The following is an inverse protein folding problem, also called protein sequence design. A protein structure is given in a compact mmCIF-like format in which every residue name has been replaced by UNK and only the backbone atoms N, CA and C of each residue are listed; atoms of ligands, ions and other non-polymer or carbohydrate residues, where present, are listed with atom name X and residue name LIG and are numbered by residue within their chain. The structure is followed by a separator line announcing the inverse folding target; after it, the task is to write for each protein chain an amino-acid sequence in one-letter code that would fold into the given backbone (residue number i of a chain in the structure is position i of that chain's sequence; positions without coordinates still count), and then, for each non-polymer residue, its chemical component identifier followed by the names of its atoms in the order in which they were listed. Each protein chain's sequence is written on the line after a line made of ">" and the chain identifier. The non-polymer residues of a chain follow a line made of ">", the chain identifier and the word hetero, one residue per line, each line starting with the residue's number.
data_IF_634446883428
#
_entry.id   IF_634446883428
#
_cell.length_a   1.000
_cell.length_b   1.000
_cell.length_c   1.000
_cell.angle_alpha   90.00
_cell.angle_beta   90.00
_cell.angle_gamma   90.00
#
_symmetry.space_group_name_H-M   'P 1'
#
loop_
_entity.id
_entity.type
_entity.pdbx_description
1 polymer ?
#
# COMPACT_ATOMS: atom_id res chain seq x y z
N UNK A 1 -18.23 -5.87 -1.70
CA UNK A 1 -18.80 -5.75 -3.50
C UNK A 1 -17.91 -6.28 -4.48
N UNK A 2 -17.89 -6.97 -4.97
CA UNK A 2 -16.93 -7.57 -6.00
C UNK A 2 -16.77 -6.83 -7.09
N UNK A 3 -16.14 -6.40 -8.18
CA UNK A 3 -15.62 -5.92 -9.16
C UNK A 3 -16.64 -6.92 -10.28
N UNK A 4 -17.18 -6.36 -11.21
CA UNK A 4 -17.44 -6.87 -12.73
C UNK A 4 -16.39 -6.83 -13.53
N UNK A 5 -16.89 -7.84 -14.68
CA UNK A 5 -14.80 -7.81 -15.32
C UNK A 5 -14.84 -6.43 -15.89
N UNK A 6 -15.44 -5.54 -16.43
CA UNK A 6 -15.50 -4.40 -17.42
C UNK A 6 -14.95 -3.20 -15.83
N UNK A 7 -15.23 -3.61 -15.20
CA UNK A 7 -14.83 -2.36 -13.90
C UNK A 7 -13.47 -2.85 -13.15
N UNK A 8 -13.06 -4.03 -13.56
CA UNK A 8 -11.81 -4.83 -13.22
C UNK A 8 -10.18 -4.14 -14.58
N UNK A 9 -11.65 -4.28 -16.05
CA UNK A 9 -10.76 -3.71 -17.07
C UNK A 9 -10.38 -2.48 -16.80
N UNK A 10 -11.21 -1.28 -16.64
CA UNK A 10 -11.27 -0.05 -16.26
C UNK A 10 -9.83 -0.18 -15.36
N UNK A 11 -10.38 -0.67 -13.98
CA UNK A 11 -9.29 -0.37 -13.33
C UNK A 11 -7.43 -0.97 -13.16
N UNK A 12 -7.20 -2.03 -14.21
CA UNK A 12 -6.43 -2.45 -14.95
C UNK A 12 -5.79 -1.55 -15.79
N UNK A 13 -6.21 -1.05 -16.92
CA UNK A 13 -6.12 0.75 -18.24
C UNK A 13 -5.47 1.57 -17.42
N UNK A 14 -5.64 2.38 -15.80
CA UNK A 14 -5.18 3.28 -15.51
C UNK A 14 -3.78 3.08 -15.04
N UNK A 15 -3.09 1.79 -14.62
CA UNK A 15 -1.86 1.45 -13.81
C UNK A 15 -1.12 1.45 -15.56
N UNK A 16 -1.48 0.72 -16.73
CA UNK A 16 -1.18 0.74 -17.72
C UNK A 16 -0.66 1.96 -18.70
N UNK A 17 -1.71 2.74 -17.99
CA UNK A 17 -1.23 4.61 -19.08
C UNK A 17 0.10 4.85 -18.33
N UNK A 18 -0.32 4.82 -16.86
CA UNK A 18 1.17 5.82 -16.06
C UNK A 18 2.14 5.58 -16.07
N UNK A 19 2.66 3.54 -15.99
CA UNK A 19 3.25 3.28 -15.72
C UNK A 19 4.66 3.61 -16.96
N UNK A 20 4.58 3.83 -17.99
CA UNK A 20 5.35 4.28 -19.09
C UNK A 20 5.06 5.52 -19.06
N UNK A 21 4.68 6.41 -18.46
CA UNK A 21 4.33 7.97 -18.40
C UNK A 21 6.08 8.46 -17.03
N UNK A 22 6.84 8.87 -17.95
CA UNK A 22 8.02 9.79 -17.47
C UNK A 22 7.38 10.62 -16.47
N UNK A 23 6.66 12.04 -17.02
CA UNK A 23 6.80 13.34 -16.52
C UNK A 23 4.59 13.36 -16.56
N UNK A 24 4.68 14.06 -15.12
CA UNK A 24 5.14 14.78 -14.36
C UNK A 24 5.89 13.66 -13.37
N UNK A 25 6.74 13.88 -12.51
CA UNK A 25 7.28 12.83 -12.18
C UNK A 25 7.97 13.64 -10.29
N UNK A 26 7.71 12.97 -9.43
CA UNK A 26 8.17 13.77 -8.26
C UNK A 26 9.38 13.03 -7.70
N UNK A 27 10.72 13.10 -7.59
CA UNK A 27 12.09 12.95 -6.56
C UNK A 27 12.15 13.29 -6.06
N UNK A 28 12.22 12.97 -4.60
CA UNK A 28 12.84 13.66 -3.23
C UNK A 28 14.29 12.64 -2.69
N UNK A 29 14.94 13.73 -3.01
CA UNK A 29 16.77 12.76 -2.46
C UNK A 29 17.50 13.56 -2.15
N UNK A 30 18.27 13.14 -1.38
CA UNK A 30 19.54 14.24 -1.01
C UNK A 30 20.26 13.93 -2.58
N UNK A 31 20.75 15.45 -2.47
CA UNK A 31 22.03 15.34 -3.94
C UNK A 31 23.14 15.36 -3.25
N UNK A 32 24.14 14.50 -3.63
CA UNK A 32 25.72 14.33 -3.41
C UNK A 32 26.61 14.94 -4.16
N UNK A 33 26.77 15.31 -5.17
CA UNK A 33 26.64 16.01 -6.36
C UNK A 33 25.71 16.09 -7.46
N UNK A 34 26.05 16.85 -8.24
CA UNK A 34 25.58 16.84 -9.98
C UNK A 34 25.27 15.83 -10.86
N UNK A 35 26.07 14.62 -10.79
CA UNK A 35 25.39 14.00 -11.34
C UNK A 35 24.41 13.02 -10.41
N UNK A 36 23.41 13.63 -9.27
CA UNK A 36 22.36 12.60 -8.56
C UNK A 36 21.19 12.92 -9.56
N UNK A 37 21.31 14.34 -10.04
CA UNK A 37 20.23 15.14 -11.19
C UNK A 37 19.99 14.55 -12.39
N UNK A 38 19.25 13.50 -12.43
CA UNK A 38 19.19 12.37 -13.40
C UNK A 38 17.91 12.27 -13.92
N UNK A 39 16.93 12.03 -15.32
CA UNK A 39 15.88 11.72 -15.37
C UNK A 39 15.23 10.55 -14.94
N UNK A 40 13.84 10.62 -14.09
CA UNK A 40 13.19 9.28 -14.07
C UNK A 40 13.70 8.02 -14.36
N UNK A 41 13.75 7.92 -15.88
CA UNK A 41 14.10 6.44 -16.10
C UNK A 41 15.74 6.10 -15.88
N UNK A 42 16.18 6.84 -16.18
CA UNK A 42 17.80 6.99 -15.54
C UNK A 42 18.10 6.59 -14.34
N UNK A 43 17.08 7.05 -12.86
CA UNK A 43 17.36 6.84 -11.82
C UNK A 43 16.63 5.29 -11.22
N UNK A 44 15.40 5.02 -11.86
CA UNK A 44 14.56 3.91 -11.44
C UNK A 44 13.90 3.41 -13.13
N UNK A 45 14.44 2.68 -13.55
CA UNK A 45 13.91 2.21 -15.22
C UNK A 45 13.30 0.98 -14.79
N UNK A 46 12.58 0.66 -13.88
CA UNK A 46 11.97 -0.14 -13.59
C UNK A 46 10.49 0.91 -13.24
N UNK A 47 10.84 1.27 -12.18
CA UNK A 47 9.81 2.39 -11.64
C UNK A 47 9.42 3.92 -11.96
N UNK A 48 9.90 4.03 -13.08
CA UNK A 48 9.98 5.60 -13.36
C UNK A 48 8.55 6.16 -14.03
N UNK A 49 7.47 5.45 -14.20
CA UNK A 49 6.40 6.10 -14.57
C UNK A 49 5.63 6.56 -13.55
N UNK A 50 4.49 7.43 -13.58
CA UNK A 50 3.23 7.59 -12.40
C UNK A 50 4.38 8.79 -12.20
N UNK A 51 3.79 9.57 -11.01
CA UNK A 51 4.26 10.81 -10.17
C UNK A 51 5.52 10.18 -9.40
N UNK A 52 5.49 9.21 -8.40
CA UNK A 52 6.35 8.86 -8.28
C UNK A 52 6.72 7.15 -8.10
N UNK A 53 7.99 7.06 -7.53
CA UNK A 53 8.33 5.15 -7.39
C UNK A 53 7.37 4.53 -6.83
N UNK A 54 6.72 4.81 -5.70
CA UNK A 54 5.47 4.06 -5.10
C UNK A 54 4.50 3.98 -5.71
N UNK A 55 4.44 4.90 -6.39
CA UNK A 55 2.66 4.99 -7.20
C UNK A 55 3.11 4.21 -8.30
N UNK A 56 4.18 3.75 -9.13
CA UNK A 56 4.80 2.83 -9.65
C UNK A 56 4.45 1.32 -9.69
N UNK A 57 5.33 1.01 -8.28
CA UNK A 57 5.16 0.00 -7.50
C UNK A 57 3.77 -0.47 -7.38
N UNK A 58 3.05 -0.11 -6.32
CA UNK A 58 1.77 -0.48 -6.33
C UNK A 58 0.68 -0.42 -7.50
N UNK A 59 0.93 0.37 -8.32
CA UNK A 59 0.29 0.30 -10.19
C UNK A 59 0.68 -1.41 -10.36
N UNK A 60 2.27 -1.20 -10.66
CA UNK A 60 2.45 -3.09 -11.07
C UNK A 60 1.84 -4.05 -9.72
N UNK A 61 1.19 -3.68 -8.83
CA UNK A 61 1.23 -4.65 -7.45
C UNK A 61 -0.71 -4.62 -8.04
N UNK A 62 -1.47 -3.82 -9.07
CA UNK A 62 -2.58 -4.08 -8.93
C UNK A 62 -2.64 -4.87 -10.31
N UNK A 63 -1.95 -4.21 -11.43
CA UNK A 63 -1.90 -5.04 -12.58
C UNK A 63 -2.01 -6.73 -11.83
N UNK A 64 -0.83 -7.01 -11.45
CA UNK A 64 -0.59 -8.62 -11.09
C UNK A 64 -2.20 -8.82 -10.19
N UNK A 65 -2.52 -8.39 -9.41
CA UNK A 65 -3.56 -8.77 -8.50
C UNK A 65 -5.14 -8.63 -8.98
N UNK A 66 -5.38 -7.92 -10.56
CA UNK A 66 -6.31 -7.70 -11.04
C UNK A 66 -6.47 -9.10 -11.97
N UNK A 67 -5.31 -9.38 -12.53
CA UNK A 67 -4.77 -10.75 -13.60
C UNK A 67 -5.20 -11.53 -12.53
N UNK A 68 -4.72 -11.98 -11.06
CA UNK A 68 -5.25 -13.29 -10.38
C UNK A 68 -6.43 -13.36 -10.04
N UNK A 69 -7.06 -12.14 -10.06
CA UNK A 69 -8.73 -12.40 -9.73
C UNK A 69 -9.22 -12.61 -10.88
N UNK A 70 -9.47 -11.82 -11.79
CA UNK A 70 -9.93 -11.84 -13.23
C UNK A 70 -8.82 -12.05 -13.98
N UNK A 71 -8.47 -13.56 -14.64
CA UNK A 71 -7.58 -13.90 -15.62
C UNK A 71 -7.93 -13.54 -16.93
N UNK A 72 -9.60 -13.80 -17.08
CA UNK A 72 -10.01 -12.92 -18.69
C UNK A 72 -9.15 -11.61 -19.56
N UNK A 73 -8.58 -10.88 -18.40
CA UNK A 73 -8.92 -9.51 -18.51
C UNK A 73 -8.58 -9.44 -20.40
N UNK A 74 -9.00 -8.21 -20.64
CA UNK A 74 -8.96 -7.48 -21.96
C UNK A 74 -7.68 -7.21 -22.48
N UNK A 75 -6.64 -6.55 -21.30
CA UNK A 75 -5.60 -6.20 -21.32
C UNK A 75 -4.19 -6.44 -20.96
N UNK A 76 -5.01 -8.08 -20.62
CA UNK A 76 -3.46 -9.17 -20.18
C UNK A 76 -2.09 -9.34 -21.07
N UNK A 77 -2.18 -9.22 -22.66
CA UNK A 77 -1.29 -9.07 -23.08
C UNK A 77 -0.31 -8.02 -22.65
N UNK A 78 -1.16 -6.79 -22.83
CA UNK A 78 -0.18 -5.56 -22.09
C UNK A 78 0.00 -5.39 -21.21
N UNK A 79 -0.20 -6.10 -20.25
CA UNK A 79 0.20 -6.27 -18.57
C UNK A 79 1.59 -7.34 -18.56
N UNK A 80 1.64 -7.98 -19.57
CA UNK A 80 2.61 -9.53 -19.86
C UNK A 80 3.67 -8.28 -20.55
N UNK A 81 3.65 -7.50 -21.57
CA UNK A 81 4.17 -6.93 -22.21
C UNK A 81 5.20 -5.87 -21.65
N UNK A 82 4.66 -5.23 -20.81
CA UNK A 82 5.06 -4.42 -19.76
C UNK A 82 6.19 -4.90 -18.92
N UNK A 83 5.77 -5.89 -17.91
CA UNK A 83 6.71 -6.55 -17.20
C UNK A 83 8.04 -6.79 -17.77
N UNK A 84 7.66 -7.41 -18.96
CA UNK A 84 8.62 -7.92 -19.93
C UNK A 84 9.73 -6.92 -20.17
N UNK A 85 9.41 -5.93 -20.37
CA UNK A 85 9.79 -4.63 -21.56
C UNK A 85 11.22 -4.21 -19.83
N UNK A 86 10.20 -3.72 -18.75
CA UNK A 86 10.46 -3.15 -17.22
C UNK A 86 11.82 -3.95 -16.50
N UNK A 87 10.95 -5.18 -16.19
CA UNK A 87 11.51 -6.00 -15.15
C UNK A 87 12.84 -7.27 -16.03
N UNK A 88 13.55 -6.63 -16.03
CA UNK A 88 15.09 -7.20 -16.62
C UNK A 88 15.96 -7.78 -15.60
N UNK A 89 17.09 -8.09 -15.61
CA UNK A 89 17.97 -8.19 -14.34
C UNK A 89 19.10 -7.21 -14.66
N UNK A 90 19.11 -6.48 -15.84
CA UNK A 90 20.19 -5.31 -15.85
C UNK A 90 19.17 -4.08 -15.23
N UNK A 91 17.84 -3.70 -15.43
CA UNK A 91 17.24 -2.71 -14.52
C UNK A 91 17.00 -3.04 -13.33
N UNK A 92 17.04 -4.40 -12.61
CA UNK A 92 17.05 -4.58 -11.50
C UNK A 92 18.20 -4.23 -10.81
N UNK A 93 19.54 -4.08 -11.51
CA UNK A 93 20.43 -3.89 -11.49
C UNK A 93 20.64 -2.54 -10.89
N UNK A 94 20.24 -1.68 -11.76
CA UNK A 94 20.18 -0.49 -11.79
C UNK A 94 19.28 0.53 -10.30
N UNK A 95 18.09 0.03 -10.21
CA UNK A 95 17.04 0.18 -9.14
C UNK A 95 17.76 0.12 -7.71
N UNK A 96 18.73 -1.60 -7.95
CA UNK A 96 19.24 -1.89 -6.48
C UNK A 96 20.72 -0.77 -6.42
N UNK A 97 21.32 -0.25 -7.64
CA UNK A 97 22.63 0.83 -7.65
C UNK A 97 22.02 1.81 -7.02
N UNK A 98 20.71 2.52 -7.36
CA UNK A 98 20.34 3.89 -6.53
C UNK A 98 20.11 3.65 -4.96
N UNK A 99 20.07 2.44 -4.83
CA UNK A 99 19.29 2.36 -3.17
C UNK A 99 20.55 2.14 -2.53
N UNK A 100 21.57 1.84 -2.78
CA UNK A 100 23.03 1.32 -2.75
C UNK A 100 23.63 2.54 -2.97
N UNK A 101 23.67 3.58 -3.06
CA UNK A 101 24.35 4.90 -3.17
C UNK A 101 24.23 5.69 -2.16
N UNK A 102 25.19 6.39 -1.88
CA UNK A 102 25.40 6.75 -0.45
C UNK A 102 24.11 8.15 -0.08
N UNK A 103 23.48 8.45 1.33
CA UNK A 103 22.71 8.40 1.49
C UNK A 103 20.98 8.45 1.06
N UNK A 104 20.68 6.90 0.59
CA UNK A 104 20.03 6.97 -0.38
C UNK A 104 19.15 6.04 0.81
N UNK A 105 19.45 5.37 2.03
CA UNK A 105 19.31 4.55 2.71
C UNK A 105 18.06 4.56 3.10
N UNK A 106 17.31 6.08 3.70
CA UNK A 106 15.97 6.46 4.12
C UNK A 106 15.12 6.68 3.20
N UNK A 107 15.25 6.39 1.30
CA UNK A 107 14.72 6.84 0.46
C UNK A 107 13.65 5.93 0.36
N UNK A 108 12.22 5.62 0.64
CA UNK A 108 10.99 4.97 0.36
C UNK A 108 10.56 3.89 1.77
N UNK A 109 10.99 4.87 2.76
CA UNK A 109 10.98 3.92 4.41
C UNK A 109 9.37 4.70 4.46
N UNK A 110 8.62 3.75 4.94
CA UNK A 110 8.58 2.54 5.22
C UNK A 110 7.86 2.12 4.23
N UNK A 111 6.89 2.88 3.28
CA UNK A 111 5.86 2.76 2.53
C UNK A 111 6.14 2.31 1.29
N UNK A 112 7.07 2.38 0.22
CA UNK A 112 7.62 1.76 -0.90
C UNK A 112 8.34 0.19 -0.23
N UNK A 113 8.90 -0.12 0.75
CA UNK A 113 9.42 -0.92 1.17
C UNK A 113 8.22 -1.59 1.31
N UNK A 114 6.92 -1.86 1.92
CA UNK A 114 5.78 -2.57 2.17
C UNK A 114 5.14 -3.02 0.99
N UNK A 115 5.23 -1.70 -0.31
CA UNK A 115 4.48 -1.95 -1.18
C UNK A 115 5.09 -2.67 -2.39
N UNK A 116 6.76 -2.71 -2.38
CA UNK A 116 7.82 -3.88 -3.33
C UNK A 116 7.25 -5.25 -3.05
N UNK A 117 7.67 -5.58 -1.34
CA UNK A 117 7.17 -6.66 -0.63
C UNK A 117 5.82 -7.09 -1.38
N UNK A 118 4.64 -6.27 -1.17
CA UNK A 118 3.57 -6.29 -1.28
C UNK A 118 3.40 -6.82 -3.25
N UNK A 119 4.11 -6.29 -4.11
CA UNK A 119 4.33 -6.93 -5.25
C UNK A 119 5.20 -7.96 -5.55
N UNK A 120 6.19 -8.17 -4.97
CA UNK A 120 6.99 -9.49 -4.73
C UNK A 120 5.88 -10.82 -4.46
N UNK A 121 5.24 -10.45 -3.16
CA UNK A 121 4.18 -11.54 -2.99
C UNK A 121 2.98 -11.75 -4.27
N UNK A 122 2.83 -10.89 -4.89
CA UNK A 122 1.37 -10.82 -6.32
C UNK A 122 2.47 -11.89 -7.54
N UNK A 123 3.63 -11.72 -7.44
CA UNK A 123 4.83 -12.33 -8.62
C UNK A 123 4.99 -13.66 -7.73
N UNK A 124 4.71 -14.21 -6.89
CA UNK A 124 5.12 -15.26 -6.05
C UNK A 124 3.71 -16.46 -6.25
N UNK A 125 2.30 -15.56 -5.96
CA UNK A 125 1.19 -16.42 -6.01
C UNK A 125 0.25 -16.17 -7.47
N UNK A 126 1.07 -15.40 -8.52
CA UNK A 126 0.08 -15.50 -9.83
C UNK A 126 0.18 -16.76 -10.28
N UNK A 127 -0.58 -16.76 -11.40
CA UNK A 127 -0.86 -18.05 -12.10
C UNK A 127 0.15 -17.80 -13.55
N UNK A 128 -0.15 -16.42 -13.66
CA UNK A 128 1.14 -16.20 -14.78
C UNK A 128 2.33 -17.14 -15.33
N UNK A 129 2.50 -18.06 -16.78
CA UNK A 129 3.81 -18.86 -16.77
C UNK A 129 5.30 -17.86 -16.54
N UNK A 130 4.64 -16.72 -17.18
CA UNK A 130 6.27 -15.64 -16.72
C UNK A 130 6.84 -15.48 -15.23
N UNK A 131 5.39 -15.37 -14.34
CA UNK A 131 5.93 -14.58 -13.01
C UNK A 131 6.81 -15.38 -12.13
N UNK A 132 6.77 -16.53 -12.38
CA UNK A 132 7.91 -17.30 -11.16
C UNK A 132 9.22 -16.67 -11.89
N UNK A 133 9.23 -16.25 -13.77
CA UNK A 133 10.88 -15.90 -13.64
C UNK A 133 10.77 -14.21 -13.47
N UNK A 134 9.56 -13.80 -13.43
CA UNK A 134 9.75 -12.21 -13.30
C UNK A 134 9.98 -11.94 -11.69
N UNK A 135 9.25 -13.10 -10.77
CA UNK A 135 9.71 -13.13 -9.39
C UNK A 135 11.13 -13.46 -9.13
N UNK A 136 12.06 -13.98 -10.20
CA UNK A 136 13.37 -14.22 -9.51
C UNK A 136 14.16 -12.61 -10.08
N UNK A 137 13.69 -12.71 -11.18
CA UNK A 137 14.38 -11.54 -11.80
C UNK A 137 14.01 -10.02 -10.32
N UNK A 138 13.32 -9.99 -9.81
CA UNK A 138 13.23 -8.90 -9.21
C UNK A 138 13.84 -9.11 -7.45
N UNK A 139 14.33 -10.86 -7.40
CA UNK A 139 14.21 -11.20 -5.86
C UNK A 139 15.77 -10.39 -5.04
N UNK A 140 16.63 -9.64 -5.97
CA UNK A 140 17.81 -8.78 -5.49
C UNK A 140 17.27 -8.02 -4.95
N UNK A 141 16.73 -6.93 -5.74
CA UNK A 141 15.81 -6.05 -4.68
C UNK A 141 14.67 -6.09 -4.08
N UNK A 142 14.12 -7.09 -4.24
CA UNK A 142 13.16 -7.26 -2.94
C UNK A 142 13.78 -7.94 -1.54
N UNK A 143 14.90 -8.52 -1.49
CA UNK A 143 15.81 -8.90 -0.77
C UNK A 143 16.86 -8.11 0.10
N UNK A 144 16.97 -6.75 -0.82
CA UNK A 144 17.50 -5.80 -0.42
C UNK A 144 16.69 -4.65 0.79
N UNK A 145 15.36 -4.66 -0.04
CA UNK A 145 14.50 -3.93 0.41
C UNK A 145 14.23 -4.65 2.04
N UNK A 146 13.69 -5.76 1.62
CA UNK A 146 13.54 -6.71 2.84
C UNK A 146 14.58 -6.87 4.07
N UNK A 147 15.94 -6.64 3.78
CA UNK A 147 17.03 -6.66 4.73
C UNK A 147 17.15 -4.69 5.14
N UNK A 148 16.51 -3.68 4.90
CA UNK A 148 16.59 -2.64 5.11
C UNK A 148 15.33 -1.95 5.89
N UNK A 149 14.75 -2.59 5.55
CA UNK A 149 13.09 -3.38 6.64
C UNK A 149 13.43 -3.80 8.12
N UNK A 150 14.39 -4.95 8.01
CA UNK A 150 14.73 -5.93 9.43
C UNK A 150 15.53 -4.92 10.06
N UNK A 151 16.65 -4.26 9.32
CA UNK A 151 17.38 -2.98 9.84
C UNK A 151 16.94 -2.06 10.73
N UNK A 152 16.08 -1.19 9.76
CA UNK A 152 15.23 0.03 9.98
C UNK A 152 14.62 -0.09 11.58
N UNK A 153 14.12 -1.76 11.18
CA UNK A 153 12.79 -2.16 12.71
C UNK A 153 13.59 -2.51 13.87
N UNK A 154 15.27 -2.86 13.79
CA UNK A 154 16.27 -3.10 15.01
C UNK A 154 17.00 -1.76 15.57
N UNK A 155 16.25 -0.14 14.70
CA UNK A 155 16.76 1.06 15.02
C UNK A 155 15.52 1.87 15.40
N UNK A 156 14.59 1.63 14.88
CA UNK A 156 13.55 2.32 14.81
C UNK A 156 12.63 2.51 16.45
N UNK A 157 13.10 3.64 17.10
CA UNK A 157 12.28 3.36 18.65
C UNK A 157 11.29 3.59 19.10
N UNK A 158 10.21 4.90 18.08
CA UNK A 158 8.79 4.57 18.30
C UNK A 158 8.09 4.26 16.68
N UNK A 159 7.09 3.97 16.93
CA UNK A 159 6.61 3.93 15.69
C UNK A 159 5.49 5.11 15.05
N UNK A 160 5.45 5.36 13.61
CA UNK A 160 4.96 6.42 12.95
C UNK A 160 3.79 6.61 13.03
N UNK A 161 2.98 6.85 13.00
CA UNK A 161 1.11 7.32 13.07
C UNK A 161 0.16 7.86 11.79
N UNK A 162 1.05 8.45 11.36
CA UNK A 162 0.58 9.96 10.37
C UNK A 162 0.43 9.17 9.37
N UNK A 163 -1.41 9.61 8.70
CA UNK A 163 -1.86 9.30 7.56
C UNK A 163 -1.12 9.08 6.20
N UNK A 164 0.09 9.40 6.13
CA UNK A 164 0.67 9.40 4.88
C UNK A 164 1.75 8.47 4.97
N UNK A 165 2.82 8.77 4.07
CA UNK A 165 3.53 7.67 3.21
C UNK A 165 4.26 7.00 4.95
N UNK A 166 5.07 7.68 6.09
CA UNK A 166 5.79 7.39 6.90
C UNK A 166 5.36 6.49 8.09
N UNK A 167 4.01 5.92 7.45
CA UNK A 167 2.88 5.41 8.70
C UNK A 167 3.54 3.57 8.52
N UNK A 168 4.12 3.04 9.68
CA UNK A 168 4.62 2.14 10.01
C UNK A 168 3.62 1.06 9.88
N UNK A 169 2.72 1.16 10.53
CA UNK A 169 1.43 0.31 10.57
C UNK A 169 1.12 -0.54 9.42
N UNK A 170 1.00 0.38 8.19
CA UNK A 170 0.93 0.55 6.88
C UNK A 170 1.89 -0.75 6.08
N UNK A 171 3.11 -0.53 6.61
CA UNK A 171 4.36 -1.20 6.16
C UNK A 171 4.14 -2.20 6.29
N UNK A 172 4.32 -2.54 7.60
CA UNK A 172 3.95 -3.60 8.56
C UNK A 172 2.90 -5.02 8.08
N UNK A 173 1.60 -4.09 8.16
CA UNK A 173 0.35 -5.41 7.64
C UNK A 173 0.87 -5.95 6.01
N UNK A 174 1.40 -4.96 5.02
CA UNK A 174 2.20 -5.10 3.70
C UNK A 174 2.98 -6.49 3.98
N UNK A 175 4.18 -6.27 4.42
CA UNK A 175 5.29 -7.36 5.06
C UNK A 175 4.57 -8.28 5.80
N UNK A 176 4.09 -8.30 6.62
CA UNK A 176 3.55 -9.67 7.35
C UNK A 176 2.73 -10.49 6.68
N UNK A 177 2.54 -10.16 5.54
CA UNK A 177 1.55 -11.05 4.34
C UNK A 177 2.43 -11.78 3.25
N UNK A 178 3.51 -10.40 3.15
CA UNK A 178 4.44 -11.09 2.05
C UNK A 178 5.60 -11.94 2.76
N UNK A 179 5.87 -12.31 4.00
CA UNK A 179 6.94 -12.99 4.84
C UNK A 179 6.24 -14.46 5.05
N UNK A 180 4.75 -14.00 5.65
CA UNK A 180 4.03 -15.84 5.69
C UNK A 180 3.79 -16.16 4.44
N UNK A 181 3.68 -15.57 3.15
CA UNK A 181 3.18 -15.96 2.04
C UNK A 181 4.76 -16.53 1.17
N UNK A 182 5.83 -16.30 1.73
CA UNK A 182 6.78 -16.82 1.16
C UNK A 182 7.67 -17.45 2.01
N UNK A 183 7.55 -17.61 3.74
CA UNK A 183 8.02 -18.23 4.62
C UNK A 183 9.21 -17.85 5.08
N UNK A 184 9.47 -16.60 5.16
CA UNK A 184 10.49 -15.88 5.39
C UNK A 184 10.26 -15.76 7.37
N UNK A 185 10.70 -16.30 8.12
CA UNK A 185 10.52 -16.50 9.47
C UNK A 185 10.93 -15.54 10.24
N UNK A 186 12.34 -14.91 9.62
CA UNK A 186 13.01 -13.67 10.12
C UNK A 186 12.73 -12.29 9.64
N UNK A 187 12.08 -12.33 8.44
CA UNK A 187 11.11 -11.16 8.65
C UNK A 187 9.83 -10.64 9.50
N UNK A 188 9.04 -11.92 9.47
CA UNK A 188 8.22 -12.41 10.38
C UNK A 188 8.58 -11.97 11.63
N UNK A 189 9.18 -12.39 12.23
CA UNK A 189 9.57 -11.89 13.70
C UNK A 189 9.54 -10.89 14.16
N UNK A 190 10.82 -10.71 13.07
CA UNK A 190 11.28 -8.87 13.00
C UNK A 190 9.39 -7.84 12.94
N UNK A 191 8.87 -8.43 12.39
CA UNK A 191 7.62 -7.23 12.29
C UNK A 191 6.96 -7.59 13.52
N UNK A 192 6.32 -8.92 14.02
CA UNK A 192 5.89 -9.39 14.86
C UNK A 192 6.75 -8.88 16.56
N UNK A 193 7.94 -8.49 16.54
CA UNK A 193 8.76 -7.90 17.80
C UNK A 193 8.36 -6.70 17.61
N UNK A 194 8.32 -5.53 16.00
CA UNK A 194 8.17 -4.35 16.12
C UNK A 194 6.90 -4.17 16.22
N UNK A 195 5.74 -4.62 16.23
CA UNK A 195 4.05 -4.93 16.48
C UNK A 195 3.78 -4.67 17.46
N UNK A 196 4.96 -5.94 18.34
CA UNK A 196 4.96 -5.83 19.87
C UNK A 196 5.34 -4.51 20.71
N UNK A 197 6.36 -3.62 20.42
CA UNK A 197 6.87 -3.15 20.76
C UNK A 197 6.40 -1.31 20.56
N UNK A 198 5.63 -1.85 19.88
CA UNK A 198 5.09 -0.38 19.69
C UNK A 198 3.81 -0.02 19.52
N UNK A 199 2.99 -0.92 19.66
CA UNK A 199 1.34 -1.50 19.30
C UNK A 199 0.33 -1.68 20.36
N UNK A 200 0.92 -2.58 21.25
CA UNK A 200 0.56 -3.72 21.95
C UNK A 200 -0.12 -2.86 23.05
N UNK A 201 0.85 -1.86 23.55
CA UNK A 201 0.41 -1.41 25.04
C UNK A 201 -0.54 -0.28 24.71
N UNK A 202 -1.11 0.04 23.07
CA UNK A 202 -2.00 1.40 22.63
C UNK A 202 -3.17 1.16 23.34
N UNK A 203 -3.76 2.37 23.78
CA UNK A 203 -5.00 2.20 24.16
C UNK A 203 -5.75 3.65 24.02
N UNK A 204 -7.06 3.74 23.86
CA UNK A 204 -7.68 5.17 23.47
C UNK A 204 -7.33 5.99 22.92
N UNK A 205 -7.14 5.22 21.59
CA UNK A 205 -6.59 6.42 20.38
C UNK A 205 -7.30 7.45 20.03
N UNK A 206 -6.55 8.68 20.20
CA UNK A 206 -7.14 10.01 19.91
C UNK A 206 -7.70 10.41 18.87
N UNK A 207 -9.11 9.91 18.25
CA UNK A 207 -9.65 9.91 16.91
C UNK A 207 -9.89 11.29 16.28
N UNK A 208 -9.88 12.37 17.24
CA UNK A 208 -10.10 13.28 16.92
C UNK A 208 -9.12 14.26 16.44
N UNK A 209 -7.79 14.00 16.31
CA UNK A 209 -6.89 14.10 15.58
C UNK A 209 -7.27 13.89 13.93
N UNK A 210 -7.49 12.98 13.70
CA UNK A 210 -7.95 12.24 12.25
C UNK A 210 -9.16 12.60 11.97
N UNK A 211 -9.18 13.35 10.49
CA UNK A 211 -8.71 13.32 9.55
C UNK A 211 -7.60 14.67 9.16
N UNK A 212 -6.22 14.14 8.99
CA UNK A 212 -5.77 15.31 8.25
C UNK A 212 -6.23 15.66 6.60
N UNK A 213 -5.60 16.85 6.48
CA UNK A 213 -6.50 17.66 5.27
C UNK A 213 -5.56 16.94 3.51
N UNK A 214 -4.37 16.19 4.14
CA UNK A 214 -4.09 15.67 2.72
C UNK A 214 -3.56 14.09 3.58
N UNK A 215 -4.58 13.57 4.15
CA UNK A 215 -3.99 12.06 4.61
C UNK A 215 -4.89 11.31 3.39
N UNK A 216 -4.15 9.71 3.19
CA UNK A 216 -4.63 8.89 2.81
C UNK A 216 -4.57 7.55 3.44
N UNK A 217 -4.41 6.94 4.41
CA UNK A 217 -4.23 6.04 5.11
C UNK A 217 -5.12 6.73 7.00
N UNK A 218 -5.58 5.98 7.64
CA UNK A 218 -5.62 6.32 9.18
C UNK A 218 -4.99 5.65 9.77
N UNK A 219 -4.72 6.41 10.83
CA UNK A 219 -3.38 6.09 11.81
C UNK A 219 -4.08 5.50 12.85
N UNK A 220 -5.24 5.08 13.14
CA UNK A 220 -5.96 4.31 14.14
C UNK A 220 -6.64 3.75 13.26
N UNK A 221 -6.57 2.81 12.34
CA UNK A 221 -7.62 1.77 11.65
C UNK A 221 -6.39 1.20 11.06
N UNK A 222 -4.74 1.60 10.34
CA UNK A 222 -3.66 0.96 10.13
C UNK A 222 -3.40 0.05 10.94
N UNK A 223 -3.24 1.11 12.27
CA UNK A 223 -2.80 -0.17 13.22
C UNK A 223 -3.59 -0.78 13.57
N UNK A 224 -4.49 -0.80 13.99
CA UNK A 224 -5.58 -1.82 13.87
C UNK A 224 -5.83 -3.40 13.08
N UNK A 225 -5.80 -2.74 12.18
CA UNK A 225 -5.24 -3.77 10.63
C UNK A 225 -3.88 -4.52 11.14
N UNK A 226 -3.04 -3.97 11.14
CA UNK A 226 -1.82 -5.02 11.65
C UNK A 226 -1.92 -5.82 12.72
N UNK A 227 -2.73 -4.96 13.63
CA UNK A 227 -2.74 -5.47 14.99
C UNK A 227 -4.07 -6.75 14.94
N UNK A 228 -5.11 -6.65 14.15
CA UNK A 228 -5.80 -7.31 13.73
C UNK A 228 -4.76 -9.25 13.08
N UNK A 229 -3.81 -9.05 12.43
CA UNK A 229 -2.80 -9.76 11.84
C UNK A 229 -1.61 -10.56 12.69
N UNK A 230 -1.43 -9.99 13.95
CA UNK A 230 -0.32 -10.05 14.96
C UNK A 230 -0.67 -10.65 16.31
N UNK A 231 -1.51 -9.75 16.81
CA UNK A 231 -2.13 -9.76 18.40
C UNK A 231 -2.79 -11.44 18.59
N UNK A 232 -2.59 -11.66 19.82
CA UNK A 232 -2.79 -13.15 20.67
C UNK A 232 -4.33 -12.85 20.47
N UNK A 233 -4.42 -11.99 21.40
CA UNK A 233 -6.30 -11.77 21.58
C UNK A 233 -6.39 -10.09 21.09
N UNK A 234 -6.71 -10.35 19.51
CA UNK A 234 -7.21 -9.07 19.21
C UNK A 234 -8.43 -8.56 19.60
N UNK A 235 -9.56 -9.31 19.74
CA UNK A 235 -10.54 -8.29 20.27
C UNK A 235 -10.61 -8.00 21.75
N UNK A 236 -9.70 -8.06 22.39
CA UNK A 236 -9.30 -7.70 23.87
C UNK A 236 -8.39 -6.15 23.45
N UNK A 237 -7.94 -6.71 22.50
CA UNK A 237 -6.59 -5.48 21.97
C UNK A 237 -7.49 -4.00 21.56
N UNK A 238 -8.74 -4.69 20.71
CA UNK A 238 -8.83 -3.92 19.68
C UNK A 238 -10.14 -2.77 20.80
N UNK A 239 -10.54 -3.25 21.56
CA UNK A 239 -11.53 -2.74 22.75
C UNK A 239 -11.00 -1.81 23.94
N UNK A 240 -9.99 -2.04 23.99
CA UNK A 240 -9.02 -1.20 24.52
C UNK A 240 -8.34 -0.01 23.73
N UNK A 241 -8.08 -0.42 22.52
CA UNK A 241 -7.86 0.67 21.71
C UNK A 241 -8.51 1.25 21.21
N UNK A 242 -10.04 1.26 20.45
CA UNK A 242 -10.69 2.26 20.28
C UNK A 242 -11.80 1.70 20.86
N UNK A 243 -12.23 1.52 22.39
CA UNK A 243 -13.09 1.28 22.72
C UNK A 243 -14.66 2.20 22.26
N UNK A 244 -15.41 1.43 22.28
CA UNK A 244 -16.80 2.00 21.76
C UNK A 244 -16.44 2.38 19.85
N UNK A 245 -16.14 2.22 19.50
CA UNK A 245 -15.63 2.34 17.74
C UNK A 245 -16.79 2.78 17.24
N UNK A 246 -17.90 1.98 17.52
CA UNK A 246 -19.48 2.65 16.58
C UNK A 246 -19.79 4.21 17.22
N UNK A 247 -18.97 4.61 17.98
CA UNK A 247 -18.98 6.39 18.44
C UNK A 247 -18.32 7.13 18.30
N UNK A 248 -16.96 6.48 17.35
CA UNK A 248 -16.18 7.56 17.07
C UNK A 248 -16.22 8.03 15.27
N UNK A 249 -17.11 9.10 15.71
CA UNK A 249 -17.72 9.89 14.40
C UNK A 249 -17.14 10.19 13.61
N UNK A 250 -15.33 10.55 13.45
CA UNK A 250 -14.23 10.48 12.90
C UNK A 250 -13.77 9.46 12.27
N UNK A 251 -14.24 8.64 12.75
CA UNK A 251 -13.45 6.79 12.00
C UNK A 251 -14.92 6.86 11.10
N UNK A 252 -16.11 6.58 12.06
CA UNK A 252 -17.14 5.99 10.92
C UNK A 252 -17.55 6.90 9.93
N UNK A 253 -17.50 8.03 9.55
CA UNK A 253 -18.22 8.85 8.31
C UNK A 253 -16.80 9.42 7.47
N UNK A 254 -17.10 9.19 6.10
CA UNK A 254 -16.62 9.61 5.51
C UNK A 254 -15.65 10.83 5.42
N UNK A 255 -14.41 10.98 4.92
CA UNK A 255 -13.74 12.80 5.15
C UNK A 255 -14.37 13.12 3.73
N UNK A 256 -14.52 14.87 3.83
CA UNK A 256 -14.97 15.29 2.63
C UNK A 256 -13.77 15.72 1.80
N UNK A 257 -14.45 15.50 0.67
CA UNK A 257 -13.04 15.82 -0.35
C UNK A 257 -13.26 17.21 -0.95
N UNK A 258 -12.83 18.50 -0.43
CA UNK A 258 -13.36 19.30 -1.25
C UNK A 258 -13.21 19.50 -2.87
N UNK A 259 -11.60 19.45 -3.18
CA UNK A 259 -11.25 19.90 -5.01
C UNK A 259 -10.71 18.13 -5.09
N UNK A 260 -10.81 17.43 -6.03
CA UNK A 260 -10.82 16.61 -6.57
C UNK A 260 -9.33 16.75 -7.59
N UNK A 261 -9.55 17.92 -8.20
CA UNK A 261 -7.60 18.33 -8.73
C UNK A 261 -7.19 19.01 -7.75
N UNK A 262 -6.95 19.26 -7.02
CA UNK A 262 -6.09 19.41 -5.97
C UNK A 262 -4.91 17.97 -5.02
N UNK A 263 -3.76 18.39 -5.70
CA UNK A 263 -3.18 16.98 -5.56
C UNK A 263 -2.73 16.34 -3.99
N UNK A 264 -3.16 17.09 -3.00
CA UNK A 264 -3.30 16.90 -1.21
C UNK A 264 -4.84 16.43 -1.06
N UNK A 265 -5.85 17.51 -1.63
CA UNK A 265 -7.01 17.72 -1.16
C UNK A 265 -7.50 15.96 -1.71
N UNK A 266 -7.20 15.25 -2.88
CA UNK A 266 -7.56 14.07 -3.47
C UNK A 266 -7.41 13.03 -2.74
N UNK A 267 -6.18 13.03 -1.93
CA UNK A 267 -5.84 12.22 -0.74
C UNK A 267 -6.48 11.58 -0.62
N UNK A 268 -8.09 12.22 0.41
CA UNK A 268 -9.06 12.28 1.05
C UNK A 268 -9.92 11.04 0.40
N UNK A 269 -9.78 10.93 -0.80
CA UNK A 269 -10.89 9.51 -1.48
C UNK A 269 -9.96 8.28 -1.22
N UNK A 270 -8.74 8.35 -0.88
CA UNK A 270 -7.68 7.68 -0.59
C UNK A 270 -7.71 7.16 0.79
N UNK A 271 -8.19 7.58 1.26
CA UNK A 271 -8.47 7.56 3.23
C UNK A 271 -9.75 6.83 3.24
N UNK A 272 -10.53 7.17 2.31
CA UNK A 272 -11.93 6.56 2.90
C UNK A 272 -11.79 5.87 2.21
N UNK A 273 -11.35 5.34 1.13
CA UNK A 273 -11.02 3.88 0.69
C UNK A 273 -10.17 3.10 1.47
N UNK A 274 -9.07 3.50 2.21
CA UNK A 274 -8.05 2.68 2.95
C UNK A 274 -8.71 2.51 4.63
N UNK A 275 -9.71 3.39 4.83
CA UNK A 275 -10.74 2.91 6.16
C UNK A 275 -11.31 2.27 5.53
N UNK A 276 -12.11 1.78 4.50
CA UNK A 276 -12.96 0.80 4.47
C UNK A 276 -12.28 -0.13 3.96
N UNK A 277 -11.40 -0.54 4.08
CA UNK A 277 -10.24 -1.74 3.72
C UNK A 277 -9.67 -2.17 4.63
N UNK A 278 -9.81 -1.52 5.82
CA UNK A 278 -8.80 -1.51 7.42
C UNK A 278 -10.14 -2.37 7.90
N UNK A 279 -11.12 -1.63 8.17
CA UNK A 279 -12.83 -1.70 8.79
C UNK A 279 -13.12 -3.39 8.28
N UNK A 280 -12.94 -3.51 6.45
CA UNK A 280 -13.51 -5.27 6.90
C UNK A 280 -12.27 -5.94 7.11
N UNK A 281 -11.06 -5.62 6.97
CA UNK A 281 -10.57 -6.94 7.82
C UNK A 281 -10.41 -7.05 9.12
N UNK A 282 -10.51 -5.51 9.94
CA UNK A 282 -10.88 -5.74 11.28
C UNK A 282 -12.20 -6.47 12.06
N UNK A 283 -13.06 -5.98 11.07
CA UNK A 283 -14.41 -6.66 11.18
C UNK A 283 -14.32 -8.49 11.17
N UNK A 284 -13.87 -8.85 9.60
CA UNK A 284 -13.24 -10.14 9.59
C UNK A 284 -12.26 -11.39 10.97
N UNK A 285 -11.15 -10.21 11.81
CA UNK A 285 -10.85 -10.78 12.83
C UNK A 285 -11.75 -10.44 13.90
N UNK A 286 -12.71 -9.68 14.27
CA UNK A 286 -13.89 -10.04 15.30
C UNK A 286 -14.81 -11.15 15.15
N UNK A 287 -15.23 -11.52 16.50
CA UNK A 287 -16.38 -12.44 16.62
C UNK A 287 -17.54 -12.11 15.92
N UNK A 288 -18.34 -12.79 15.12
CA UNK A 288 -19.84 -12.24 14.93
C UNK A 288 -20.57 -11.52 15.30
N UNK A 289 -20.87 -11.60 16.58
CA UNK A 289 -21.42 -11.36 17.69
C UNK A 289 -20.17 -10.25 18.33
N UNK A 290 -19.29 -9.98 17.90
CA UNK A 290 -18.96 -8.66 18.60
C UNK A 290 -19.57 -7.28 18.77
N UNK A 291 -19.68 -6.22 19.39
CA UNK A 291 -20.60 -5.11 19.46
C UNK A 291 -19.93 -3.75 18.24
N UNK A 292 -18.90 -4.53 17.57
CA UNK A 292 -18.92 -3.14 16.41
C UNK A 292 -18.83 -3.94 15.42
N UNK A 293 -19.62 -4.94 14.80
CA UNK A 293 -19.40 -5.55 14.05
C UNK A 293 -20.73 -4.76 12.63
N UNK A 294 -21.62 -4.42 13.18
CA UNK A 294 -22.97 -3.61 12.76
C UNK A 294 -22.49 -1.89 12.35
N UNK A 295 -21.58 -1.31 13.24
CA UNK A 295 -20.90 -0.68 12.83
C UNK A 295 -19.79 -0.31 11.94
N UNK A 296 -19.28 -1.27 12.07
CA UNK A 296 -18.21 -1.20 11.04
C UNK A 296 -18.80 -1.89 9.76
N UNK A 297 -19.40 -2.19 9.69
CA UNK A 297 -20.12 -2.88 8.29
C UNK A 297 -20.96 -1.81 7.39
N UNK A 298 -21.54 -0.84 8.20
CA UNK A 298 -22.41 0.38 7.75
C UNK A 298 -21.42 1.82 7.43
N UNK A 299 -20.31 1.61 8.27
CA UNK A 299 -19.06 2.50 8.08
C UNK A 299 -18.33 2.02 6.56
N UNK A 300 -18.07 0.77 6.45
CA UNK A 300 -17.60 0.42 5.14
C UNK A 300 -18.04 0.64 4.10
N UNK A 301 -19.44 0.71 3.96
CA UNK A 301 -20.38 0.88 3.33
C UNK A 301 -20.85 2.47 3.03
N UNK A 302 -20.71 3.39 4.04
CA UNK A 302 -20.79 4.92 3.90
C UNK A 302 -19.28 5.67 2.85
N UNK A 303 -18.03 4.83 2.95
CA UNK A 303 -16.55 5.01 2.54
C UNK A 303 -16.55 4.60 1.45
N UNK A 304 -17.20 3.43 1.03
CA UNK A 304 -16.54 3.41 -0.27
C UNK A 304 -17.93 3.84 -1.09
N UNK A 305 -19.19 3.99 -1.17
CA UNK A 305 -19.94 5.07 -1.80
C UNK A 305 -19.04 6.59 -1.49
N UNK A 306 -19.17 7.01 -0.78
CA UNK A 306 -18.12 8.31 -0.35
C UNK A 306 -16.86 8.51 -2.00
N UNK A 307 -16.19 7.36 -2.54
CA UNK A 307 -14.93 7.57 -3.10
C UNK A 307 -15.07 6.83 -4.53
N UNK A 308 -15.28 5.41 -4.40
CA UNK A 308 -15.63 4.57 -5.41
C UNK A 308 -15.48 4.68 -7.08
N UNK A 309 -16.68 5.57 -6.78
CA UNK A 309 -17.19 6.10 -8.36
C UNK A 309 -16.51 7.38 -8.78
N UNK A 310 -15.37 7.70 -8.13
CA UNK A 310 -14.60 8.68 -8.07
C UNK A 310 -13.13 8.57 -8.57
N UNK A 311 -12.82 6.93 -8.60
CA UNK A 311 -11.84 6.17 -9.04
C UNK A 311 -11.58 6.67 -10.70
N UNK A 312 -12.14 5.84 -11.14
CA UNK A 312 -12.66 5.79 -12.58
C UNK A 312 -12.02 6.96 -13.40
N UNK A 313 -11.45 7.54 -14.39
CA UNK A 313 -11.85 8.59 -14.75
C UNK A 313 -11.54 10.01 -13.55
N UNK A 314 -10.32 9.66 -12.80
CA UNK A 314 -10.41 10.38 -11.91
C UNK A 314 -9.48 11.68 -12.26
N UNK A 315 -9.06 12.84 -12.11
CA UNK A 315 -7.84 13.87 -13.21
C UNK A 315 -6.56 13.07 -12.51
N UNK A 316 -5.59 13.81 -12.91
CA UNK A 316 -4.34 12.74 -12.72
C UNK A 316 -4.03 12.88 -11.25
N UNK A 317 -4.06 13.61 -10.28
CA UNK A 317 -4.33 13.63 -8.55
C UNK A 317 -4.37 12.40 -8.18
N UNK A 318 -5.33 11.63 -8.67
CA UNK A 318 -6.00 10.32 -8.20
C UNK A 318 -5.16 9.24 -8.95
N UNK A 319 -5.47 9.53 -10.70
CA UNK A 319 -5.51 8.21 -11.67
C UNK A 319 -4.17 7.64 -11.49
N UNK A 320 -3.28 7.96 -11.23
CA UNK A 320 -1.99 7.07 -11.18
C UNK A 320 -2.02 6.23 -9.83
N UNK A 321 -3.21 6.48 -8.54
CA UNK A 321 -2.49 5.31 -7.70
C UNK A 321 -3.64 5.38 -6.89
N UNK A 322 -5.35 5.93 -6.96
CA UNK A 322 -6.30 5.36 -6.56
C UNK A 322 -6.62 4.24 -6.56
N UNK A 323 -6.95 3.90 -7.85
CA UNK A 323 -7.05 2.46 -8.32
C UNK A 323 -6.82 1.14 -7.40
N UNK A 324 -5.30 0.96 -7.13
CA UNK A 324 -4.65 0.51 -5.77
C UNK A 324 -5.70 0.18 -4.68
N UNK A 325 -5.77 1.25 -4.12
CA UNK A 325 -6.99 1.46 -3.00
C UNK A 325 -7.77 1.20 -2.90
N UNK A 326 -8.42 1.33 -3.97
CA UNK A 326 -9.98 0.80 -4.54
C UNK A 326 -10.38 -0.53 -4.39
N UNK A 327 -9.16 -1.28 -5.09
CA UNK A 327 -8.79 -2.56 -4.93
C UNK A 327 -8.67 -3.51 -3.55
N UNK A 328 -7.62 -2.95 -2.90
CA UNK A 328 -8.09 -3.03 -1.80
C UNK A 328 -9.40 -2.79 -0.55
N UNK A 329 -9.80 -2.03 -0.61
CA UNK A 329 -11.46 -1.40 -0.53
C UNK A 329 -12.14 -2.46 -0.54
N UNK A 330 -12.11 -3.24 -2.12
CA UNK A 330 -13.33 -4.17 -2.37
C UNK A 330 -12.96 -5.34 -2.47
N UNK A 331 -11.82 -5.82 -2.16
CA UNK A 331 -11.68 -6.95 -1.37
C UNK A 331 -12.12 -7.36 0.02
#
# INVERSE_FOLDING_TARGET
>A
MELTQHQADAFARMPLTYLRQEYPNHIMHLLNDDGDVLPPRELHPIFYGCFDWHSAVHGYWLLLRCLRLYPELSCRDDIITLFADHLTPENVAQELAYFNAPFRASFERPYGYGWLLALAQELKQSSLPQAAGWYQTLAPLTQDIRNRLVDYLSKLTYPIRVGTHYNTAFALALGIDYARAVEDNALESAILEAATRFYHADTQYPAHYEPGGDEYVSGALTEALLMSKVAENFPAWFDAFLPNIGAVSALMNPAEVSDRTDPKIAHLDGLNLSRAWCMKHIASALPEEHPAQQALRDAVVKHLTASVEHVVGSHYSGGHWLASFALLALE
#
